data_IF_458781457454
#
_entry.id   IF_458781457454
#
_cell.length_a   1.000
_cell.length_b   1.000
_cell.length_c   1.000
_cell.angle_alpha   90.00
_cell.angle_beta   90.00
_cell.angle_gamma   90.00
#
_symmetry.space_group_name_H-M   'P 1'
#
loop_
_entity.id
_entity.type
_entity.pdbx_description
1 polymer ?
#
# COMPACT_ATOMS: atom_id res chain seq x y z
N UNK A 1 2.96 22.06 19.41
CA UNK A 1 2.27 21.39 17.92
C UNK A 1 1.36 19.92 18.45
N UNK A 2 0.41 19.60 18.90
CA UNK A 2 0.00 18.74 19.59
C UNK A 2 -0.19 17.63 18.00
N UNK A 3 0.94 16.25 18.51
CA UNK A 3 0.82 15.36 17.69
C UNK A 3 0.01 14.26 17.28
N UNK A 4 -0.73 14.35 16.39
CA UNK A 4 -1.98 13.01 15.83
C UNK A 4 -1.11 12.08 15.09
N UNK A 5 -0.23 10.97 16.05
CA UNK A 5 0.75 10.34 15.79
C UNK A 5 0.29 9.49 14.65
N UNK A 6 -1.28 8.92 14.33
CA UNK A 6 -1.47 8.21 13.13
C UNK A 6 -1.86 9.18 11.99
N UNK A 7 -2.04 10.40 12.08
CA UNK A 7 -2.47 11.14 10.75
C UNK A 7 -0.76 11.48 10.71
N UNK A 8 0.43 11.73 11.21
CA UNK A 8 1.64 12.06 10.94
C UNK A 8 2.59 10.92 10.10
N UNK A 9 1.94 9.85 10.27
CA UNK A 9 2.45 8.15 9.96
C UNK A 9 1.78 7.77 8.52
N UNK A 10 0.45 8.82 8.55
CA UNK A 10 0.11 8.26 7.29
C UNK A 10 0.53 9.48 5.57
N UNK A 11 0.44 10.58 6.58
CA UNK A 11 1.07 11.63 5.45
C UNK A 11 3.04 11.42 5.02
N UNK A 12 2.96 10.71 6.08
CA UNK A 12 4.79 10.39 5.85
C UNK A 12 4.47 9.23 4.70
N UNK A 13 3.82 8.59 5.12
CA UNK A 13 3.78 7.64 4.11
C UNK A 13 3.57 7.82 2.65
N UNK A 14 2.60 8.98 2.30
CA UNK A 14 2.17 9.05 1.22
C UNK A 14 3.66 9.89 0.76
N UNK A 15 3.95 10.78 1.23
CA UNK A 15 5.55 11.32 0.60
C UNK A 15 6.50 10.67 0.19
N UNK A 16 6.55 9.47 1.19
CA UNK A 16 7.23 8.20 0.57
C UNK A 16 7.07 7.87 -0.24
N UNK A 17 5.66 7.06 -0.94
CA UNK A 17 5.19 6.87 -1.61
C UNK A 17 5.50 7.79 -3.29
N UNK A 18 5.13 9.18 -2.72
CA UNK A 18 4.95 10.06 -3.75
C UNK A 18 6.97 10.20 -4.79
N UNK A 19 7.96 10.43 -3.43
CA UNK A 19 9.10 10.63 -3.74
C UNK A 19 9.42 9.03 -4.20
N UNK A 20 9.16 7.59 -4.04
CA UNK A 20 9.52 6.26 -4.82
C UNK A 20 8.80 6.71 -6.53
N UNK A 21 7.52 6.86 -6.11
CA UNK A 21 7.04 6.91 -7.71
C UNK A 21 7.37 7.82 -8.73
N UNK A 22 8.09 9.12 -8.18
CA UNK A 22 8.61 10.10 -9.08
C UNK A 22 9.93 9.42 -9.54
N UNK A 23 11.03 9.26 -8.67
CA UNK A 23 12.77 8.01 -8.26
C UNK A 23 12.59 7.31 -9.86
N UNK A 24 11.17 6.28 -9.51
CA UNK A 24 10.34 5.36 -10.94
C UNK A 24 10.44 6.51 -12.00
N UNK A 25 10.16 7.41 -12.14
CA UNK A 25 9.71 8.15 -13.24
C UNK A 25 7.95 8.47 -13.44
N UNK A 26 7.53 8.32 -13.05
CA UNK A 26 5.93 8.01 -12.78
C UNK A 26 5.78 9.75 -12.63
N UNK A 27 5.12 10.43 -12.81
CA UNK A 27 3.89 11.58 -12.48
C UNK A 27 2.82 11.48 -11.55
N UNK A 28 3.22 11.93 -10.38
CA UNK A 28 1.94 12.03 -9.87
C UNK A 28 0.84 12.55 -9.30
N UNK A 29 -0.25 12.09 -9.38
CA UNK A 29 -1.38 13.07 -8.95
C UNK A 29 -2.24 13.02 -7.67
N UNK A 30 -2.43 14.24 -7.27
CA UNK A 30 -3.46 14.08 -5.98
C UNK A 30 -4.87 14.38 -6.05
N UNK A 31 -5.34 13.46 -5.90
CA UNK A 31 -6.91 13.78 -5.78
C UNK A 31 -6.88 15.06 -5.24
N UNK A 32 -8.18 15.72 -5.60
CA UNK A 32 -8.32 17.94 -4.68
C UNK A 32 -9.36 16.99 -4.24
N UNK A 33 -9.76 16.12 -3.17
CA UNK A 33 -10.82 15.96 -2.47
C UNK A 33 -10.20 14.43 -1.59
N UNK A 34 -10.54 14.67 -0.33
CA UNK A 34 -10.51 13.60 0.93
C UNK A 34 -11.10 12.48 0.96
N UNK A 35 -12.07 12.23 0.18
CA UNK A 35 -13.12 11.66 -0.18
C UNK A 35 -12.72 10.70 -1.09
N UNK A 36 -11.67 10.52 -1.91
CA UNK A 36 -11.56 9.58 -2.84
C UNK A 36 -10.86 8.23 -2.15
N UNK A 37 -10.84 7.32 -2.96
CA UNK A 37 -10.57 5.83 -1.96
C UNK A 37 -9.61 5.87 -2.36
N UNK A 38 -8.24 6.19 -3.09
CA UNK A 38 -7.40 6.50 -3.04
C UNK A 38 -6.47 7.77 -2.79
N UNK A 39 -5.00 7.81 -2.77
CA UNK A 39 -4.26 8.46 -2.06
C UNK A 39 -3.39 9.36 -3.01
N UNK A 40 -3.08 8.79 -4.15
CA UNK A 40 -2.33 9.21 -5.31
C UNK A 40 -2.77 8.12 -6.56
N UNK A 41 -2.33 9.00 -7.92
CA UNK A 41 -2.65 8.41 -8.95
C UNK A 41 -1.07 8.07 -9.59
N UNK A 42 -0.82 7.30 -9.65
CA UNK A 42 0.76 7.23 -10.80
C UNK A 42 0.20 7.58 -12.49
N UNK A 43 1.01 8.09 -13.22
CA UNK A 43 0.91 7.95 -14.10
C UNK A 43 1.90 7.55 -14.97
N UNK A 44 2.08 6.66 -16.40
CA UNK A 44 3.02 6.41 -17.19
C UNK A 44 2.64 5.76 -18.23
N UNK A 45 3.09 6.34 -19.70
CA UNK A 45 2.78 5.90 -20.69
C UNK A 45 1.27 6.17 -21.07
N UNK A 46 0.49 6.75 -20.89
CA UNK A 46 -0.81 7.02 -21.08
C UNK A 46 -1.98 6.13 -20.21
N UNK A 47 -1.11 4.97 -18.94
CA UNK A 47 -1.87 4.71 -17.92
C UNK A 47 -1.88 5.21 -16.21
N UNK A 48 -2.84 4.96 -16.05
CA UNK A 48 -3.15 5.64 -14.91
C UNK A 48 -3.60 4.13 -13.80
N UNK A 49 -3.05 4.23 -12.36
CA UNK A 49 -2.56 3.67 -11.29
C UNK A 49 -3.22 4.00 -10.03
N UNK A 50 -4.52 3.67 -9.56
CA UNK A 50 -4.73 4.37 -8.30
C UNK A 50 -4.01 3.55 -7.25
N UNK A 51 -3.60 4.39 -6.48
CA UNK A 51 -3.15 3.26 -5.36
C UNK A 51 -3.14 3.91 -3.70
N UNK A 52 -3.90 3.09 -2.96
CA UNK A 52 -3.99 3.45 -1.74
C UNK A 52 -2.29 3.16 -0.99
N UNK A 53 -2.24 4.32 -0.03
CA UNK A 53 -1.07 4.18 0.55
C UNK A 53 -1.37 3.86 2.29
N UNK A 54 -0.29 3.13 2.28
CA UNK A 54 -0.75 2.50 4.18
C UNK A 54 0.89 2.42 4.50
N UNK A 55 1.44 2.66 5.99
CA UNK A 55 2.03 3.04 6.39
C UNK A 55 1.92 2.10 7.05
N UNK A 56 2.64 0.83 7.48
CA UNK A 56 3.26 -0.51 8.06
C UNK A 56 4.51 -0.88 8.55
N UNK A 57 4.44 -1.07 9.78
CA UNK A 57 5.89 -1.56 10.50
C UNK A 57 6.21 -3.04 10.35
N UNK A 58 7.66 -3.33 10.01
CA UNK A 58 7.53 -4.52 9.76
C UNK A 58 7.75 -5.30 11.34
N UNK A 59 7.22 -6.90 11.51
CA UNK A 59 6.98 -7.37 12.78
C UNK A 59 7.63 -8.79 12.25
N UNK A 60 8.64 -8.94 13.24
CA UNK A 60 9.46 -10.41 12.80
C UNK A 60 10.01 -10.81 11.60
N UNK A 61 10.36 -9.69 11.08
CA UNK A 61 10.99 -9.86 9.69
C UNK A 61 9.69 -9.68 8.74
N UNK A 62 8.79 -9.18 8.73
CA UNK A 62 7.31 -9.56 7.77
C UNK A 62 6.57 -8.01 7.69
N UNK A 63 6.01 -7.90 6.77
CA UNK A 63 5.28 -6.88 6.43
C UNK A 63 3.76 -7.62 6.22
N UNK A 64 2.58 -7.42 7.15
CA UNK A 64 1.40 -8.09 6.99
C UNK A 64 0.41 -6.94 7.11
N UNK A 65 -0.15 -6.96 5.69
CA UNK A 65 -1.40 -6.19 5.27
C UNK A 65 -2.67 -6.78 4.95
N UNK A 66 -4.15 -6.03 5.75
CA UNK A 66 -4.99 -6.77 6.14
C UNK A 66 -6.18 -6.19 5.20
N UNK A 67 -6.75 -6.95 3.83
CA UNK A 67 -7.43 -5.85 3.31
C UNK A 67 -8.81 -5.08 3.90
N UNK A 68 -8.96 -4.68 4.76
CA UNK A 68 -9.91 -4.07 5.25
C UNK A 68 -10.10 -2.56 5.94
N UNK A 69 -10.83 -2.09 5.76
CA UNK A 69 -11.21 -0.50 6.73
C UNK A 69 -11.25 -0.77 8.02
N UNK A 70 -11.16 -0.15 9.14
CA UNK A 70 -11.63 -0.36 10.12
C UNK A 70 -11.38 1.30 10.34
N UNK A 71 -12.84 1.47 11.07
CA UNK A 71 -13.04 2.89 11.67
C UNK A 71 -13.35 2.90 13.03
N UNK A 72 -13.81 4.04 13.56
CA UNK A 72 -14.33 3.50 15.39
C UNK A 72 -15.23 5.55 15.24
N UNK A 73 -16.52 5.18 15.35
CA UNK A 73 -17.37 5.74 15.62
C UNK A 73 -18.16 6.21 17.36
N UNK A 74 -18.90 7.06 17.26
CA UNK A 74 -19.49 6.93 18.62
C UNK A 74 -20.62 5.58 18.95
N UNK A 75 -20.85 5.13 17.61
CA UNK A 75 -21.54 3.67 17.53
C UNK A 75 -20.88 2.40 17.84
N UNK A 76 -19.58 2.27 18.21
CA UNK A 76 -18.32 1.49 18.19
C UNK A 76 -17.05 1.13 16.96
N UNK A 77 -16.79 -0.05 16.99
CA UNK A 77 -16.21 0.03 15.79
C UNK A 77 -16.77 -0.89 14.83
N UNK A 78 -16.36 0.20 13.74
CA UNK A 78 -16.74 -0.60 12.11
C UNK A 78 -15.65 -1.34 11.42
N UNK A 79 -15.98 -2.23 10.46
CA UNK A 79 -15.02 -3.51 10.11
C UNK A 79 -15.73 -3.28 8.86
N UNK A 80 -14.66 -3.21 7.56
CA UNK A 80 -15.50 -3.22 5.87
C UNK A 80 -14.33 -3.59 5.71
N UNK A 81 -14.55 -4.74 4.26
CA UNK A 81 -13.95 -5.01 3.50
C UNK A 81 -13.72 -3.91 2.72
N UNK A 82 -12.09 -4.12 2.11
CA UNK A 82 -11.44 -3.11 1.23
C UNK A 82 -11.99 -3.35 -0.15
N UNK A 83 -12.42 -2.37 -0.56
CA UNK A 83 -13.19 -2.65 -2.12
C UNK A 83 -12.50 -2.19 -3.02
N UNK A 84 -11.92 -3.85 -3.51
CA UNK A 84 -10.48 -3.95 -4.66
C UNK A 84 -10.45 -3.24 -5.91
N UNK A 85 -11.76 -2.74 -6.27
CA UNK A 85 -12.36 -2.63 -7.30
C UNK A 85 -11.88 -0.79 -7.65
N UNK A 86 -11.87 -0.47 -6.54
CA UNK A 86 -11.87 1.41 -6.42
C UNK A 86 -10.12 1.45 -6.73
N UNK A 87 -9.08 0.68 -6.33
CA UNK A 87 -7.56 0.91 -6.32
C UNK A 87 -7.14 -0.15 -7.27
N UNK A 88 -6.16 0.48 -7.72
CA UNK A 88 -5.40 -0.32 -8.88
C UNK A 88 -4.12 -1.15 -7.90
N UNK A 89 -3.61 -0.38 -7.04
CA UNK A 89 -2.65 -1.30 -6.09
C UNK A 89 -2.76 -0.42 -4.62
N UNK A 90 -1.75 -1.55 -3.62
CA UNK A 90 -1.83 -1.05 -2.47
C UNK A 90 -0.64 -0.54 -2.35
N UNK A 91 0.14 0.65 -1.94
CA UNK A 91 1.57 1.05 -1.64
C UNK A 91 1.59 1.21 0.21
N UNK A 92 2.72 0.04 0.14
CA UNK A 92 2.86 -0.65 1.56
C UNK A 92 4.28 0.32 1.75
N UNK A 93 4.26 1.67 3.11
CA UNK A 93 5.35 2.40 3.04
C UNK A 93 5.79 1.31 4.54
N UNK A 94 7.44 0.87 4.45
CA UNK A 94 7.92 0.15 5.48
C UNK A 94 9.04 0.88 6.09
N UNK A 95 8.67 1.74 7.24
CA UNK A 95 9.44 2.49 7.38
C UNK A 95 11.33 1.65 8.72
N UNK A 96 11.09 0.55 8.52
CA UNK A 96 12.25 -0.77 8.87
C UNK A 96 13.45 -0.64 7.77
N UNK A 97 12.77 -0.49 6.56
CA UNK A 97 12.94 -0.83 4.88
C UNK A 97 13.30 0.51 4.50
N UNK A 98 12.63 1.43 4.67
CA UNK A 98 12.25 2.79 4.16
C UNK A 98 12.03 2.76 3.21
N UNK A 99 11.39 1.48 2.49
CA UNK A 99 10.44 0.67 0.75
C UNK A 99 9.02 1.18 1.06
N UNK A 100 8.63 1.03 -0.31
CA UNK A 100 7.56 0.68 -1.13
C UNK A 100 6.98 -0.21 -1.50
N UNK A 101 6.17 -1.15 -1.31
CA UNK A 101 5.79 -2.27 -1.66
C UNK A 101 4.05 -1.89 -2.33
N UNK A 102 4.60 -2.70 -3.41
CA UNK A 102 3.32 -1.88 -4.36
C UNK A 102 2.77 -3.81 -4.46
N UNK A 103 1.01 -3.65 -3.85
CA UNK A 103 0.86 -5.05 -3.97
C UNK A 103 -0.73 -4.87 -4.87
N UNK A 104 -0.64 -5.46 -6.08
CA UNK A 104 -2.39 -5.66 -6.51
C UNK A 104 -3.40 -6.59 -5.40
N UNK A 105 -4.29 -5.63 -5.18
CA UNK A 105 -5.68 -6.12 -4.29
C UNK A 105 -6.10 -7.57 -4.81
N UNK A 106 -6.46 -7.56 -5.78
CA UNK A 106 -7.52 -8.75 -6.17
C UNK A 106 -6.98 -9.96 -6.76
N UNK A 107 -5.28 -10.18 -6.67
CA UNK A 107 -4.58 -10.88 -6.48
C UNK A 107 -4.06 -11.64 -5.27
N UNK A 108 -4.99 -11.38 -3.98
CA UNK A 108 -4.84 -11.73 -2.80
C UNK A 108 -6.35 -11.90 -2.24
N UNK A 109 -6.15 -12.57 -0.88
CA UNK A 109 -6.98 -12.77 -0.47
C UNK A 109 -7.53 -11.48 0.29
N UNK A 110 -7.71 -12.14 1.99
CA UNK A 110 -8.32 -11.11 2.90
C UNK A 110 -6.59 -10.68 3.65
N UNK A 111 -5.68 -11.19 3.42
CA UNK A 111 -4.71 -10.44 4.23
C UNK A 111 -3.20 -10.88 2.37
N UNK A 112 -2.53 -10.15 3.10
CA UNK A 112 -0.93 -10.59 2.35
C UNK A 112 0.10 -10.24 3.42
N UNK A 113 1.19 -11.02 3.66
CA UNK A 113 2.32 -10.81 4.46
C UNK A 113 3.48 -11.09 3.41
N UNK A 114 4.30 -9.87 3.36
CA UNK A 114 5.51 -9.77 2.59
C UNK A 114 6.87 -9.80 3.41
N UNK A 115 7.73 -10.84 2.90
CA UNK A 115 8.98 -11.23 3.77
C UNK A 115 10.07 -10.64 3.84
N UNK A 116 10.68 -9.69 4.37
CA UNK A 116 11.94 -8.67 4.19
C UNK A 116 13.62 -9.73 4.75
N UNK A 117 13.26 -10.47 5.78
CA UNK A 117 14.10 -11.15 6.04
C UNK A 117 13.78 -12.54 6.10
N UNK A 118 14.57 -13.66 5.84
CA UNK A 118 14.17 -15.26 5.66
C UNK A 118 13.52 -15.83 6.95
N UNK A 119 12.82 -16.59 7.15
CA UNK A 119 12.05 -17.13 8.36
C UNK A 119 12.95 -17.94 8.67
N UNK A 120 13.35 -17.84 9.89
CA UNK A 120 14.16 -18.48 11.12
C UNK A 120 13.86 -20.01 10.58
N UNK A 121 12.63 -20.55 10.52
CA UNK A 121 12.17 -22.32 10.22
C UNK A 121 12.82 -22.40 8.95
N UNK A 122 13.33 -22.11 8.02
CA UNK A 122 13.89 -22.21 6.61
C UNK A 122 12.65 -22.39 5.94
N UNK A 123 11.40 -21.92 5.97
CA UNK A 123 10.31 -22.01 5.11
C UNK A 123 10.69 -21.45 4.00
N UNK A 124 10.22 -22.14 2.74
CA UNK A 124 10.74 -21.47 1.58
C UNK A 124 9.61 -21.33 0.58
N UNK A 125 8.42 -22.52 0.92
CA UNK A 125 7.54 -22.42 0.25
C UNK A 125 6.10 -21.80 0.35
N UNK A 126 5.64 -20.88 -0.44
CA UNK A 126 4.26 -19.78 0.07
C UNK A 126 4.82 -18.47 0.52
N UNK A 127 6.42 -18.31 0.58
CA UNK A 127 6.58 -16.85 1.01
C UNK A 127 6.61 -16.38 -0.58
N UNK A 128 6.06 -14.60 0.19
CA UNK A 128 6.23 -13.32 -0.59
C UNK A 128 7.24 -12.81 -0.05
N UNK A 129 8.97 -12.80 -0.81
CA UNK A 129 9.56 -11.53 -0.83
C UNK A 129 9.24 -10.39 -1.21
N UNK A 130 9.32 -9.85 -0.10
CA UNK A 130 9.14 -8.37 -0.34
C UNK A 130 9.55 -7.89 -1.15
N UNK A 131 10.77 -7.69 -1.35
CA UNK A 131 11.90 -7.34 -2.84
C UNK A 131 11.15 -7.48 -4.26
N UNK A 132 10.22 -8.68 -4.15
CA UNK A 132 9.30 -9.01 -5.58
C UNK A 132 8.30 -8.13 -5.87
N UNK A 133 8.01 -6.88 -4.38
CA UNK A 133 7.10 -6.56 -4.52
C UNK A 133 7.24 -4.64 -4.92
N UNK A 134 8.70 -4.39 -5.11
CA UNK A 134 9.01 -2.95 -5.06
C UNK A 134 8.61 -2.25 -6.13
N UNK A 135 8.04 -3.19 -7.46
CA UNK A 135 7.63 -2.13 -9.02
C UNK A 135 6.08 -2.28 -8.88
N UNK A 136 5.64 -1.23 -9.30
CA UNK A 136 4.04 -0.73 -9.52
C UNK A 136 4.03 -2.23 -10.19
N UNK A 137 2.82 -3.04 -10.17
CA UNK A 137 2.33 -4.10 -10.83
C UNK A 137 1.45 -3.48 -12.12
N UNK A 138 2.21 -4.17 -13.40
CA UNK A 138 1.38 -4.03 -14.82
C UNK A 138 -0.17 -3.34 -14.80
N UNK A 139 -0.50 -2.25 -15.53
CA UNK A 139 -1.74 -2.00 -15.32
C UNK A 139 -2.92 -3.54 -15.76
N UNK A 140 -3.47 -3.73 -15.00
CA UNK A 140 -4.78 -4.69 -15.11
C UNK A 140 -5.24 -4.13 -16.62
N UNK A 141 -4.63 -5.10 -17.49
CA UNK A 141 -5.04 -5.61 -18.92
C UNK A 141 -6.40 -5.56 -19.07
N UNK A 142 -7.13 -4.52 -19.61
CA UNK A 142 -9.04 -4.53 -19.95
C UNK A 142 -9.34 -3.01 -19.32
N UNK A 143 -10.15 -2.15 -20.20
CA UNK A 143 -10.41 -2.15 -21.42
C UNK A 143 -9.93 -0.37 -21.99
N UNK A 144 -9.93 -0.07 -23.54
CA UNK A 144 -10.48 1.29 -23.54
C UNK A 144 -11.57 1.60 -23.31
#
# INVERSE_FOLDING_TARGET
>A
MASHHTKDKGDLGIAKAHADLVAKGYTVLFPATEHAPFDLVAYETGNFHRLQVKYRSARAGAVTVKFRSIWADRAGTHTTPTDKTAIDALCVYCPETDECYYIDPAAHGSSVTLRITPSKNGQLAGILEAAAFRELPPPAVGTP
#
